data_IF_220920820927
#
_entry.id   IF_220920820927
#
_cell.length_a   1.000
_cell.length_b   1.000
_cell.length_c   1.000
_cell.angle_alpha   90.00
_cell.angle_beta   90.00
_cell.angle_gamma   90.00
#
_symmetry.space_group_name_H-M   'P 1'
#
loop_
_entity.id
_entity.type
_entity.pdbx_description
1 polymer ?
#
# COMPACT_ATOMS: atom_id res chain seq x y z
N UNK A 1 -10.49 -1.10 -18.26
CA UNK A 1 -10.35 -0.79 -16.96
C UNK A 1 -9.45 -0.55 -15.47
N UNK A 2 -9.50 0.07 -15.49
CA UNK A 2 -8.16 -0.44 -13.68
C UNK A 2 -9.05 -0.99 -12.71
N UNK A 3 -8.40 -1.86 -12.42
CA UNK A 3 -8.57 -2.64 -11.33
C UNK A 3 -7.93 -2.28 -9.89
N UNK A 4 -8.22 -1.43 -8.69
CA UNK A 4 -7.62 -1.17 -7.58
C UNK A 4 -7.53 -2.17 -6.62
N UNK A 5 -6.83 -2.05 -5.50
CA UNK A 5 -6.44 -2.58 -4.17
C UNK A 5 -6.37 -1.78 -3.25
N UNK A 6 -6.53 -2.01 -1.68
CA UNK A 6 -6.17 -0.82 -0.58
C UNK A 6 -5.51 -1.95 0.00
N UNK A 7 -4.14 -1.85 0.45
CA UNK A 7 -3.41 -2.60 1.41
C UNK A 7 -2.94 -2.13 2.34
N UNK A 8 -3.58 -2.48 4.12
CA UNK A 8 -2.83 -1.53 5.47
C UNK A 8 -2.13 -2.53 5.96
N UNK A 9 -1.03 -2.39 5.93
CA UNK A 9 0.61 -1.87 6.59
C UNK A 9 0.20 -2.29 7.82
N UNK A 10 0.41 -2.91 8.49
CA UNK A 10 0.96 -3.01 10.15
C UNK A 10 2.00 -1.63 10.77
N UNK A 11 3.09 -1.53 10.09
CA UNK A 11 4.41 -0.91 10.57
C UNK A 11 5.00 -0.23 9.22
N UNK A 12 5.31 0.62 9.81
CA UNK A 12 6.31 1.56 8.71
C UNK A 12 7.51 0.87 7.67
N UNK A 13 7.86 0.03 8.78
CA UNK A 13 9.11 -0.89 8.23
C UNK A 13 8.83 -1.76 7.25
N UNK A 14 7.50 -2.12 6.58
CA UNK A 14 7.27 -2.96 5.42
C UNK A 14 7.06 -2.37 4.63
N UNK A 15 6.61 -1.27 4.53
CA UNK A 15 6.21 -0.45 3.37
C UNK A 15 6.85 -0.75 2.04
N UNK A 16 8.16 -0.94 2.11
CA UNK A 16 8.74 -0.78 0.89
C UNK A 16 8.81 -2.50 0.53
N UNK A 17 8.55 -3.55 1.61
CA UNK A 17 8.63 -5.11 1.35
C UNK A 17 7.26 -5.01 0.41
N UNK A 18 6.28 -4.56 1.38
CA UNK A 18 4.75 -4.34 0.48
C UNK A 18 4.68 -4.03 -0.95
N UNK A 19 5.82 -2.50 -1.11
CA UNK A 19 5.79 -2.14 -2.34
C UNK A 19 5.98 -3.14 -3.39
N UNK A 20 7.29 -3.13 -3.15
CA UNK A 20 7.73 -4.23 -3.96
C UNK A 20 6.96 -5.80 -4.62
N UNK A 21 6.51 -6.45 -3.14
CA UNK A 21 5.67 -7.44 -3.45
C UNK A 21 4.54 -7.33 -4.17
N UNK A 22 3.80 -6.11 -4.18
CA UNK A 22 2.92 -6.17 -5.27
C UNK A 22 3.04 -5.69 -6.61
N UNK A 23 4.15 -4.68 -6.48
CA UNK A 23 5.10 -4.23 -8.30
C UNK A 23 5.17 -5.87 -8.38
N UNK A 24 5.95 -6.74 -8.21
CA UNK A 24 6.23 -8.20 -8.64
C UNK A 24 4.91 -8.76 -9.26
N UNK A 25 3.43 -8.80 -8.77
CA UNK A 25 2.89 -8.93 -8.98
C UNK A 25 1.71 -8.41 -9.97
N UNK A 26 2.77 -7.58 -10.32
CA UNK A 26 1.71 -6.61 -11.35
C UNK A 26 1.37 -5.16 -11.23
N UNK A 27 1.07 -4.88 -10.17
CA UNK A 27 0.37 -3.53 -9.40
C UNK A 27 1.21 -2.73 -9.05
N UNK A 28 0.57 -1.30 -9.70
CA UNK A 28 1.49 -0.14 -9.80
C UNK A 28 1.25 0.52 -8.64
N UNK A 29 2.23 1.38 -7.63
CA UNK A 29 1.89 2.08 -6.60
C UNK A 29 1.73 2.98 -6.58
N UNK A 30 0.01 3.71 -6.37
CA UNK A 30 -0.72 4.81 -6.47
C UNK A 30 -0.46 5.89 -5.38
N UNK A 31 -0.59 5.69 -4.48
CA UNK A 31 -0.40 6.30 -3.12
C UNK A 31 -0.43 5.65 -1.88
N UNK A 32 0.47 6.45 -0.83
CA UNK A 32 0.54 6.12 0.87
C UNK A 32 -0.22 7.18 1.30
N UNK A 33 -0.86 6.66 2.36
CA UNK A 33 -1.68 7.28 3.58
C UNK A 33 -1.28 6.90 5.04
N UNK A 34 -0.81 7.64 5.93
CA UNK A 34 -0.26 7.61 7.19
C UNK A 34 -1.63 7.80 7.83
N UNK A 35 -2.57 7.44 8.94
CA UNK A 35 -3.93 7.73 10.00
C UNK A 35 -3.53 7.03 11.30
N UNK A 36 -3.72 8.27 12.21
CA UNK A 36 -3.16 7.35 13.85
C UNK A 36 -3.76 8.48 14.67
N UNK A 37 -3.55 8.06 15.60
CA UNK A 37 -2.99 8.80 17.59
C UNK A 37 -1.49 8.61 17.55
N UNK A 38 -0.73 9.41 18.04
CA UNK A 38 0.47 9.45 18.71
C UNK A 38 1.35 8.13 19.16
N UNK A 39 0.22 6.88 19.64
CA UNK A 39 0.30 5.97 20.15
C UNK A 39 -0.16 4.59 19.05
N UNK A 40 -0.70 4.86 18.22
CA UNK A 40 -1.15 3.96 17.06
C UNK A 40 -1.21 4.61 15.78
N UNK A 41 -0.38 4.46 14.47
CA UNK A 41 -0.69 4.89 13.67
C UNK A 41 -1.12 3.74 12.02
N UNK A 42 -1.69 3.88 11.79
CA UNK A 42 -2.39 2.69 10.50
C UNK A 42 -1.67 3.40 8.94
N UNK A 43 -0.67 2.47 8.33
CA UNK A 43 -0.51 2.83 7.16
C UNK A 43 -1.28 2.11 5.98
N UNK A 44 -1.54 2.79 4.83
CA UNK A 44 -2.48 2.26 3.40
C UNK A 44 -1.53 2.50 2.58
N UNK A 45 -1.65 1.45 1.71
CA UNK A 45 -1.12 1.63 0.16
C UNK A 45 -2.27 1.60 -0.45
N UNK A 46 -2.57 1.95 -1.84
CA UNK A 46 -3.55 1.78 -2.40
C UNK A 46 -2.15 1.41 -4.29
N UNK A 47 -3.13 0.47 -4.24
CA UNK A 47 -2.31 0.09 -5.63
C UNK A 47 -3.63 0.04 -6.92
N UNK A 48 -2.82 0.09 -8.16
CA UNK A 48 -3.44 -0.12 -9.51
C UNK A 48 -3.22 -0.72 -10.78
N UNK A 49 -3.89 -1.87 -11.33
CA UNK A 49 -3.43 -1.93 -12.37
C UNK A 49 -4.45 -2.09 -13.90
N UNK A 50 -3.92 -2.25 -14.62
CA UNK A 50 -4.45 -2.10 -16.16
C UNK A 50 -5.31 -3.99 -15.68
N UNK A 51 -6.50 -3.58 -16.90
CA UNK A 51 -7.38 -4.96 -16.92
C UNK A 51 -6.34 -5.07 -18.47
#
# INVERSE_FOLDING_TARGET
MKEWTCVQVGHHNRIGEVIVEHQRQGWRFHTYQAQGSPTMVNHYLLFERDT
#
